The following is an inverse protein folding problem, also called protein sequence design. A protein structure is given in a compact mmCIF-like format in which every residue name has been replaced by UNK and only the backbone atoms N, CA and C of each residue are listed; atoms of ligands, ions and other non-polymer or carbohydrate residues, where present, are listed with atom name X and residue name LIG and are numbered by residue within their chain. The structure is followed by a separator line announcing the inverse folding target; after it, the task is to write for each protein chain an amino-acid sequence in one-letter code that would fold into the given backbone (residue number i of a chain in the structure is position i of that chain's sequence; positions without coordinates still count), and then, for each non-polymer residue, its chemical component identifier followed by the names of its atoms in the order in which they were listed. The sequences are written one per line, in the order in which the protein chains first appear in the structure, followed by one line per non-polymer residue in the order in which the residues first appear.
data_IF_025267965254
#
_entry.id   IF_025267965254
#
_cell.length_a   1.000
_cell.length_b   1.000
_cell.length_c   1.000
_cell.angle_alpha   90.00
_cell.angle_beta   90.00
_cell.angle_gamma   90.00
#
_symmetry.space_group_name_H-M   'P 1'
#
loop_
_entity.id
_entity.type
_entity.pdbx_description
1 polymer ?
#
# COMPACT_ATOMS: atom_id res chain seq x y z
N UNK A 1 -5.30 19.99 -42.62
CA UNK A 1 -6.58 20.78 -42.50
C UNK A 1 -6.69 20.88 -40.83
N UNK A 2 -6.94 21.86 -40.06
CA UNK A 2 -6.78 22.34 -38.53
C UNK A 2 -8.13 21.74 -38.36
N UNK A 3 -7.91 20.71 -36.72
CA UNK A 3 -9.12 20.73 -36.22
C UNK A 3 -10.06 21.52 -35.90
N UNK A 4 -11.46 21.32 -35.86
CA UNK A 4 -12.50 22.52 -35.83
C UNK A 4 -12.38 22.86 -34.00
N UNK A 5 -13.32 23.82 -34.15
CA UNK A 5 -13.06 24.39 -31.93
C UNK A 5 -13.96 22.95 -32.03
N UNK A 6 -15.04 22.02 -32.05
CA UNK A 6 -15.81 21.11 -31.97
C UNK A 6 -14.87 19.92 -31.79
N UNK A 7 -14.46 19.67 -32.78
CA UNK A 7 -13.16 18.66 -32.58
C UNK A 7 -12.18 18.52 -31.21
N UNK A 8 -12.20 19.66 -31.08
CA UNK A 8 -10.85 19.80 -30.06
C UNK A 8 -11.68 19.75 -28.96
N UNK A 9 -12.74 20.07 -28.49
CA UNK A 9 -13.50 19.97 -27.67
C UNK A 9 -13.70 18.54 -26.90
N UNK A 10 -14.31 17.84 -28.35
CA UNK A 10 -14.25 16.20 -28.03
C UNK A 10 -13.19 15.40 -27.71
N UNK A 11 -12.19 16.13 -28.34
CA UNK A 11 -10.80 15.36 -27.81
C UNK A 11 -10.04 16.04 -26.75
N UNK A 12 -10.58 16.66 -25.96
CA UNK A 12 -10.64 17.28 -24.62
C UNK A 12 -11.23 16.24 -23.61
N UNK A 13 -12.40 15.99 -24.29
CA UNK A 13 -13.62 15.44 -22.84
C UNK A 13 -13.00 13.83 -23.06
N UNK A 14 -12.69 13.55 -24.59
CA UNK A 14 -12.30 11.64 -24.45
C UNK A 14 -11.01 11.81 -23.30
N UNK A 15 -10.10 12.39 -23.50
CA UNK A 15 -8.99 12.26 -22.98
C UNK A 15 -9.33 12.48 -21.45
N UNK A 16 -10.08 13.68 -21.10
CA UNK A 16 -10.47 13.33 -19.33
C UNK A 16 -11.32 12.32 -18.75
N UNK A 17 -12.16 11.37 -19.29
CA UNK A 17 -12.90 10.56 -19.49
C UNK A 17 -11.80 8.85 -19.45
N UNK A 18 -10.99 9.00 -20.33
CA UNK A 18 -10.02 8.13 -20.78
C UNK A 18 -8.86 7.97 -19.52
N UNK A 19 -8.74 9.31 -19.19
CA UNK A 19 -7.82 8.87 -17.61
C UNK A 19 -8.42 8.59 -16.23
N UNK A 20 -9.76 9.38 -16.14
CA UNK A 20 -10.75 9.09 -15.24
C UNK A 20 -10.62 7.22 -15.10
N UNK A 21 -11.06 6.73 -16.08
CA UNK A 21 -11.08 5.31 -16.23
C UNK A 21 -10.04 4.26 -15.97
N UNK A 22 -9.08 4.77 -16.64
CA UNK A 22 -7.68 4.23 -16.15
C UNK A 22 -7.37 4.14 -14.98
N UNK A 23 -6.96 5.46 -13.84
CA UNK A 23 -7.22 5.56 -12.97
C UNK A 23 -8.28 4.81 -11.37
N UNK A 24 -9.76 4.83 -11.93
CA UNK A 24 -10.43 3.79 -11.42
C UNK A 24 -9.91 2.39 -11.43
N UNK A 25 -9.28 1.87 -12.83
CA UNK A 25 -8.48 0.61 -12.60
C UNK A 25 -7.56 0.07 -12.12
N UNK A 26 -6.68 1.26 -12.31
CA UNK A 26 -5.69 1.00 -11.18
C UNK A 26 -6.16 1.13 -10.04
N UNK A 27 -6.88 2.11 -9.52
CA UNK A 27 -7.42 1.34 -7.96
C UNK A 27 -8.27 0.27 -7.75
N UNK A 28 -8.76 -0.46 -8.24
CA UNK A 28 -9.46 -1.82 -8.36
C UNK A 28 -8.02 -2.20 -8.35
N UNK A 29 -7.10 -2.51 -9.41
CA UNK A 29 -5.96 -3.65 -8.94
C UNK A 29 -5.15 -3.61 -7.84
N UNK A 30 -4.96 -2.28 -7.77
CA UNK A 30 -4.29 -2.10 -5.71
C UNK A 30 -4.92 -2.49 -4.87
N UNK A 31 -6.05 -2.56 -4.73
CA UNK A 31 -7.16 -3.12 -4.00
C UNK A 31 -7.26 -4.71 -4.10
N UNK A 32 -7.21 -5.20 -4.82
CA UNK A 32 -7.09 -6.37 -5.36
C UNK A 32 -5.47 -7.09 -4.55
N UNK A 33 -5.11 -6.63 -5.37
CA UNK A 33 -3.69 -7.40 -4.62
C UNK A 33 -3.51 -6.76 -3.01
N UNK A 34 -4.01 -5.99 -2.28
CA UNK A 34 -3.57 -5.57 -1.17
C UNK A 34 -4.77 -6.78 -0.33
N UNK A 35 -5.72 -6.98 -0.85
CA UNK A 35 -6.66 -8.44 -0.70
C UNK A 35 -6.12 -9.74 -0.48
N UNK A 36 -5.68 -10.02 -1.63
CA UNK A 36 -4.64 -11.14 -1.88
C UNK A 36 -3.59 -11.06 -1.28
N UNK A 37 -2.47 -10.32 -0.64
CA UNK A 37 -1.57 -10.33 -0.01
C UNK A 37 -1.98 -10.61 1.83
N UNK A 38 -2.85 -9.53 1.91
CA UNK A 38 -3.95 -9.91 3.30
C UNK A 38 -4.43 -11.55 3.49
N UNK A 39 -4.54 -12.00 2.37
CA UNK A 39 -5.05 -13.64 2.52
C UNK A 39 -4.01 -14.69 2.89
N UNK A 40 -2.78 -14.33 2.29
CA UNK A 40 -1.73 -14.84 2.41
C UNK A 40 -0.84 -15.15 3.65
N UNK A 41 -0.92 -13.71 4.32
CA UNK A 41 0.00 -13.29 5.68
C UNK A 41 -1.25 -13.24 6.80
N UNK A 42 -0.50 -13.68 8.07
CA UNK A 42 -1.23 -13.43 9.12
C UNK A 42 -1.07 -12.16 9.68
N UNK A 43 -1.08 -10.89 8.83
CA UNK A 43 -0.38 -9.87 9.42
C UNK A 43 -1.37 -8.87 8.79
N UNK A 44 -0.91 -7.23 8.88
CA UNK A 44 -1.78 -6.01 7.97
C UNK A 44 -0.59 -5.78 7.09
N UNK A 45 -2.09 -6.58 5.51
CA UNK A 45 -1.59 -5.56 4.32
C UNK A 45 -1.72 -4.43 3.77
N UNK A 46 -1.27 -4.00 3.08
CA UNK A 46 -1.28 -2.56 2.86
C UNK A 46 -0.55 -2.38 1.32
N UNK A 47 -1.23 -1.43 0.46
CA UNK A 47 -0.66 -0.40 -0.49
C UNK A 47 -1.13 1.05 -0.62
N UNK A 48 -0.31 2.05 -1.10
CA UNK A 48 -0.21 3.25 -1.27
C UNK A 48 -1.28 3.19 -2.99
N UNK A 49 -2.38 4.22 -3.08
CA UNK A 49 -3.19 4.42 -4.30
C UNK A 49 -2.46 5.46 -4.84
N UNK A 50 -2.05 5.10 -6.46
CA UNK A 50 -1.94 5.99 -7.39
C UNK A 50 -2.73 7.04 -7.46
N UNK A 51 -2.29 8.62 -7.93
CA UNK A 51 -2.64 9.64 -7.79
C UNK A 51 -3.82 9.83 -6.88
N UNK A 52 -3.93 9.10 -5.32
CA UNK A 52 -4.46 9.67 -4.50
C UNK A 52 -3.66 9.79 -3.15
N UNK A 53 -3.90 10.88 -2.40
CA UNK A 53 -3.75 10.72 -0.78
C UNK A 53 -3.94 9.49 0.16
N UNK A 54 -4.48 8.29 -0.07
CA UNK A 54 -5.02 7.47 0.14
C UNK A 54 -4.36 5.85 0.47
N UNK A 55 -4.47 5.03 1.27
CA UNK A 55 -3.38 3.67 1.46
C UNK A 55 -4.74 2.81 1.45
N UNK A 56 -4.79 1.62 0.94
CA UNK A 56 -5.51 0.01 1.17
C UNK A 56 -4.74 -0.47 2.04
N UNK A 57 -5.80 -0.69 3.07
CA UNK A 57 -4.86 -1.88 4.07
C UNK A 57 -6.13 -2.79 4.26
N UNK A 58 -5.64 -3.89 4.50
CA UNK A 58 -6.70 -5.22 5.39
C UNK A 58 -6.24 -6.02 6.28
N UNK A 59 -6.42 -6.67 7.15
CA UNK A 59 -5.24 -7.85 7.90
C UNK A 59 -5.66 -6.92 9.42
N UNK A 60 -6.25 -6.05 9.60
CA UNK A 60 -6.00 -5.18 11.09
C UNK A 60 -6.05 -6.18 12.19
N UNK A 61 -7.27 -6.75 12.02
CA UNK A 61 -7.93 -7.93 13.24
C UNK A 61 -6.73 -8.98 13.06
N UNK A 62 -5.75 -9.64 11.98
CA UNK A 62 -5.23 -10.75 12.27
C UNK A 62 -3.46 -10.22 13.24
N UNK A 63 -3.53 -8.82 13.51
CA UNK A 63 -2.75 -8.20 14.42
C UNK A 63 -3.05 -7.76 15.76
N UNK A 64 -4.31 -7.43 15.48
CA UNK A 64 -4.75 -6.76 16.96
C UNK A 64 -4.89 -8.36 17.95
N UNK A 65 -4.86 -9.51 17.23
CA UNK A 65 -5.20 -10.79 17.97
C UNK A 65 -3.99 -11.36 18.41
N UNK A 66 -2.59 -10.62 18.21
CA UNK A 66 -1.52 -11.46 18.58
C UNK A 66 -1.38 -10.68 20.82
N UNK A 67 -0.22 -11.45 21.16
CA UNK A 67 -0.71 -11.37 22.42
C UNK A 67 -0.03 -9.91 23.20
N UNK A 68 0.85 -9.64 22.19
CA UNK A 68 1.06 -8.32 22.32
C UNK A 68 0.37 -6.68 22.78
N UNK A 69 -0.76 -7.05 21.44
CA UNK A 69 -1.65 -6.01 21.32
C UNK A 69 -2.91 -6.53 22.29
N UNK A 70 -3.51 -7.96 22.49
CA UNK A 70 -4.48 -8.47 23.77
C UNK A 70 -4.18 -7.97 24.99
N UNK A 71 -2.76 -7.85 25.34
CA UNK A 71 -2.13 -6.97 27.31
C UNK A 71 -1.86 -5.85 26.52
N UNK A 72 -1.86 -4.96 25.79
CA UNK A 72 -1.88 -3.58 26.20
C UNK A 72 -3.25 -2.97 24.38
N UNK A 73 -3.98 -2.70 25.28
CA UNK A 73 -5.01 -2.09 24.46
C UNK A 73 -4.89 -0.57 23.81
N UNK A 74 -4.12 0.12 24.54
CA UNK A 74 -3.74 1.40 24.00
C UNK A 74 -2.83 1.37 23.04
N UNK A 75 -1.75 0.04 22.72
CA UNK A 75 -0.93 0.11 21.73
C UNK A 75 -2.27 -0.26 20.46
N UNK A 76 -2.62 -1.10 20.99
CA UNK A 76 -3.71 -1.62 19.69
C UNK A 76 -4.78 -0.30 19.02
N UNK A 77 -4.75 0.57 19.88
CA UNK A 77 -5.65 1.34 19.09
C UNK A 77 -4.97 2.56 18.35
N UNK A 78 -3.22 2.71 19.15
CA UNK A 78 -2.83 3.69 18.26
C UNK A 78 -2.07 3.07 16.84
N UNK A 79 -1.98 1.65 16.83
CA UNK A 79 -1.61 1.11 15.51
C UNK A 79 -3.03 1.38 14.55
N UNK A 80 -4.40 1.42 14.86
CA UNK A 80 -5.38 1.19 14.40
C UNK A 80 -5.39 3.19 13.63
N UNK A 81 -5.49 3.78 14.34
CA UNK A 81 -5.28 5.17 14.49
C UNK A 81 -3.45 5.72 13.19
N UNK A 82 -3.29 5.04 13.49
CA UNK A 82 -2.03 5.50 12.16
C UNK A 82 -2.49 4.65 10.86
N UNK A 83 -3.14 3.17 10.70
CA UNK A 83 -3.17 3.01 9.38
C UNK A 83 -4.72 3.75 8.84
N UNK A 84 -5.44 4.37 10.15
CA UNK A 84 -6.43 5.00 8.99
C UNK A 84 -6.19 6.57 8.96
N UNK A 85 -5.43 7.12 9.91
CA UNK A 85 -4.95 8.70 9.46
C UNK A 85 -3.85 9.00 9.08
N UNK A 86 -2.94 8.02 9.04
CA UNK A 86 -1.02 8.50 9.33
C UNK A 86 -0.34 7.24 8.48
N UNK A 87 -0.62 6.34 7.68
CA UNK A 87 0.08 5.55 6.96
C UNK A 87 0.61 6.03 6.16
N UNK A 88 0.02 7.14 5.06
CA UNK A 88 0.32 7.98 4.20
C UNK A 88 1.34 8.79 3.93
N UNK A 89 1.42 9.71 5.36
CA UNK A 89 2.48 10.26 5.56
C UNK A 89 3.99 9.24 6.00
N UNK A 90 3.34 8.20 6.50
CA UNK A 90 4.92 7.74 7.16
C UNK A 90 5.21 7.33 5.47
N UNK A 91 4.53 6.49 4.78
CA UNK A 91 4.86 6.22 3.19
C UNK A 91 5.71 6.95 2.73
N UNK A 92 5.55 8.44 3.17
CA UNK A 92 6.00 9.62 2.36
C UNK A 92 7.68 9.76 2.85
N UNK A 93 7.63 9.40 4.30
CA UNK A 93 8.74 9.78 4.61
C UNK A 93 10.20 8.25 4.20
N UNK A 94 9.52 7.03 4.07
CA UNK A 94 9.95 6.12 4.41
C UNK A 94 10.66 5.97 2.95
N UNK A 95 12.13 5.71 2.90
CA UNK A 95 12.43 5.10 1.86
C UNK A 95 12.26 3.73 0.64
N UNK A 96 11.60 4.22 0.50
CA UNK A 96 11.40 2.65 -1.21
C UNK A 96 12.34 2.88 -2.10
N UNK A 97 12.58 1.30 -2.69
CA UNK A 97 12.86 1.42 -3.88
C UNK A 97 12.23 0.00 -4.34
N UNK A 98 12.87 -0.53 -5.64
CA UNK A 98 12.50 -1.87 -5.76
C UNK A 98 13.23 -2.97 -4.92
N UNK A 99 13.81 -2.60 -4.22
CA UNK A 99 13.80 -3.92 -3.12
C UNK A 99 13.42 -3.67 -2.17
N UNK A 100 13.33 -5.09 -1.20
CA UNK A 100 12.35 -4.96 0.25
C UNK A 100 13.19 -4.63 0.99
N UNK A 101 12.49 -3.25 1.83
CA UNK A 101 13.28 -2.87 2.96
C UNK A 101 12.40 -2.91 4.52
N UNK A 102 13.13 -3.23 5.30
CA UNK A 102 12.41 -3.31 6.58
C UNK A 102 12.55 -2.26 7.55
N UNK A 103 11.15 -2.25 8.24
CA UNK A 103 11.45 -1.00 9.21
C UNK A 103 10.88 -1.98 10.50
N UNK A 104 11.48 -1.94 11.65
CA UNK A 104 11.85 -2.34 13.07
C UNK A 104 11.81 -1.68 14.28
N UNK A 105 10.69 -1.92 14.73
CA UNK A 105 10.41 -0.98 16.10
C UNK A 105 10.59 0.52 15.92
N UNK A 106 11.31 0.99 17.17
CA UNK A 106 11.82 2.09 17.23
C UNK A 106 12.07 3.25 16.55
N UNK A 107 13.16 2.24 15.66
CA UNK A 107 13.53 3.32 15.04
C UNK A 107 13.58 4.24 13.64
N UNK A 108 12.37 4.17 13.67
CA UNK A 108 11.94 4.54 12.22
C UNK A 108 10.39 5.37 11.99
N UNK A 109 9.71 4.86 12.55
CA UNK A 109 8.55 5.71 12.12
C UNK A 109 7.48 6.36 13.01
N UNK A 110 6.68 5.56 14.28
CA UNK A 110 6.27 6.56 15.30
C UNK A 110 6.33 5.75 16.71
N UNK A 111 6.65 6.28 17.52
CA UNK A 111 6.08 5.56 19.30
C UNK A 111 5.12 4.47 19.45
N UNK A 112 4.29 4.89 18.36
CA UNK A 112 2.59 3.48 18.52
C UNK A 112 3.13 2.34 17.59
N UNK A 113 4.39 2.34 16.55
CA UNK A 113 4.94 1.37 15.74
C UNK A 113 5.92 0.70 16.76
N UNK A 114 6.65 0.91 17.98
CA UNK A 114 7.39 0.08 18.99
C UNK A 114 7.18 -1.02 19.24
N UNK A 115 5.74 -1.66 18.63
CA UNK A 115 6.06 -3.46 18.90
C UNK A 115 5.36 -3.56 17.62
N UNK A 116 5.15 -3.17 16.55
CA UNK A 116 5.40 -3.42 15.49
C UNK A 116 6.34 -3.12 14.34
N UNK A 117 6.84 -3.96 13.03
CA UNK A 117 7.43 -3.99 11.88
C UNK A 117 6.68 -3.49 10.98
N UNK A 118 7.38 -3.28 9.94
CA UNK A 118 6.71 -2.59 8.57
C UNK A 118 7.68 -3.46 7.27
N UNK A 119 6.96 -3.95 6.59
CA UNK A 119 8.53 -4.41 5.42
C UNK A 119 7.34 -3.92 4.43
N UNK A 120 8.51 -3.18 3.32
CA UNK A 120 7.97 -2.37 2.22
C UNK A 120 8.68 -2.80 1.06
N UNK A 121 7.66 -2.66 -0.25
CA UNK A 121 8.82 -2.44 -1.50
C UNK A 121 8.09 -1.51 -2.07
N UNK A 122 8.66 -0.63 -3.28
CA UNK A 122 7.85 -0.04 -4.17
C UNK A 122 7.18 -1.12 -5.50
N UNK A 123 6.25 -0.49 -6.26
CA UNK A 123 5.80 -0.92 -7.49
C UNK A 123 5.41 0.11 -8.40
N UNK A 124 5.00 0.03 -9.38
CA UNK A 124 4.58 1.06 -10.40
C UNK A 124 3.18 0.49 -10.77
N UNK A 125 2.77 2.06 -11.66
CA UNK A 125 1.70 1.53 -12.15
C UNK A 125 1.76 3.12 -13.26
N UNK A 126 1.91 2.47 -14.54
CA UNK A 126 2.34 4.01 -15.60
C UNK A 126 3.47 4.38 -14.88
N UNK A 127 3.23 5.80 -15.22
CA UNK A 127 4.18 6.58 -14.45
C UNK A 127 4.17 6.78 -13.11
N UNK A 128 3.43 6.27 -12.66
CA UNK A 128 3.37 6.36 -11.01
C UNK A 128 4.10 5.42 -10.35
N UNK A 129 4.70 5.85 -8.95
CA UNK A 129 5.43 4.83 -8.16
C UNK A 129 4.44 4.81 -6.95
N UNK A 130 4.07 3.49 -6.08
CA UNK A 130 3.42 3.31 -5.11
C UNK A 130 3.88 2.68 -4.30
N UNK A 131 3.40 1.96 -3.28
CA UNK A 131 4.43 1.78 -2.00
C UNK A 131 3.51 0.29 -1.82
N UNK A 132 3.77 -0.87 -1.55
CA UNK A 132 3.16 -1.96 -0.59
C UNK A 132 3.97 -3.02 0.13
N UNK A 133 3.35 -3.03 0.95
CA UNK A 133 3.67 -3.64 2.65
C UNK A 133 3.03 -4.47 3.25
N UNK A 134 3.86 -5.04 4.14
CA UNK A 134 2.85 -5.89 5.52
C UNK A 134 3.25 -4.98 6.87
N UNK A 135 2.62 -5.20 7.45
CA UNK A 135 2.57 -4.93 9.11
C UNK A 135 2.14 -5.28 10.15
N UNK A 136 3.04 -5.59 11.11
CA UNK A 136 3.13 -6.98 11.91
C UNK A 136 3.73 -6.87 12.95
N UNK A 137 4.12 -7.62 14.24
CA UNK A 137 4.64 -7.56 15.02
C UNK A 137 6.06 -8.10 15.05
N UNK A 138 7.06 -7.57 15.32
CA UNK A 138 8.52 -7.76 15.43
C UNK A 138 8.99 -9.23 15.14
N UNK A 139 8.00 -10.48 15.66
CA UNK A 139 8.35 -11.39 15.10
C UNK A 139 8.21 -12.69 14.42
N UNK A 140 7.26 -11.80 12.84
CA UNK A 140 6.57 -11.92 12.11
C UNK A 140 7.87 -12.94 11.39
N UNK A 141 6.84 -13.56 10.92
CA UNK A 141 7.84 -14.85 9.75
C UNK A 141 8.67 -13.62 8.43
N UNK A 142 9.57 -13.05 8.84
CA UNK A 142 9.98 -12.09 7.53
C UNK A 142 10.50 -12.78 6.54
N UNK A 143 10.82 -13.86 6.48
CA UNK A 143 11.62 -14.78 5.52
C UNK A 143 9.77 -15.49 4.40
N UNK A 144 8.92 -15.68 5.24
CA UNK A 144 7.73 -15.81 4.23
C UNK A 144 7.13 -14.48 3.54
N UNK A 145 6.85 -13.44 4.59
CA UNK A 145 6.44 -12.43 4.31
C UNK A 145 7.29 -11.46 2.82
N UNK A 146 8.60 -11.93 2.63
CA UNK A 146 9.28 -11.06 1.86
C UNK A 146 8.92 -11.71 0.69
N UNK A 147 8.62 -13.15 0.47
CA UNK A 147 8.23 -13.86 -0.50
C UNK A 147 7.06 -13.54 -1.26
N UNK A 148 6.19 -13.43 -0.46
CA UNK A 148 4.44 -13.33 -0.24
C UNK A 148 4.78 -11.46 -0.83
N UNK A 149 5.39 -10.65 -0.92
CA UNK A 149 5.45 -9.41 -0.91
C UNK A 149 5.96 -9.71 -2.21
N UNK A 150 6.79 -9.94 -2.50
CA UNK A 150 7.92 -9.93 -3.94
C UNK A 150 6.48 -10.58 -5.09
N UNK A 151 6.05 -11.59 -4.74
CA UNK A 151 5.45 -11.99 -5.67
C UNK A 151 3.53 -11.68 -5.92
N UNK A 152 3.09 -10.40 -4.95
CA UNK A 152 2.53 -9.18 -4.97
C UNK A 152 2.84 -8.37 -5.83
N UNK A 153 3.86 -7.97 -5.57
CA UNK A 153 4.95 -6.76 -6.74
C UNK A 153 4.51 -6.87 -7.97
N UNK A 154 5.39 -8.46 -8.35
CA UNK A 154 5.46 -8.71 -9.56
C UNK A 154 3.69 -8.71 -10.13
N UNK A 155 3.21 -9.14 -9.46
CA UNK A 155 1.48 -9.32 -10.12
C UNK A 155 0.95 -7.62 -10.11
N UNK A 156 1.87 -6.77 -9.37
CA UNK A 156 1.36 -5.00 -9.42
C UNK A 156 2.17 -4.64 -11.00
N UNK A 157 3.19 -5.77 -10.63
CA UNK A 157 4.08 -4.96 -12.12
C UNK A 157 3.54 -5.51 -13.55
N UNK A 158 3.08 -6.48 -13.33
CA UNK A 158 2.72 -7.54 -14.59
C UNK A 158 2.02 -6.08 -15.77
N UNK A 159 1.47 -5.43 -15.50
CA UNK A 159 0.86 -4.95 -16.65
C UNK A 159 1.12 -3.62 -17.35
N UNK A 160 2.67 -3.54 -16.76
CA UNK A 160 3.62 -2.90 -17.69
C UNK A 160 3.56 -2.71 -18.93
N UNK A 161 3.20 -3.97 -20.02
CA UNK A 161 3.48 -4.30 -21.37
C UNK A 161 2.21 -3.98 -22.37
#
# INVERSE_FOLDING_TARGET
MEPSSQEKEVRKKFASLQEQYFQKKDQERVYEAVSLLSSMVPNVAFASVPYKERVYFMGLANVLKQPEFQANPELAMGVAEVLEEHLHTILENVETDDQVRYYIGEEHILPQFQSCSMVVTSYGVRDERGVVGILGPMRMDYAYNTVVLELITELLNSGRQ
#
